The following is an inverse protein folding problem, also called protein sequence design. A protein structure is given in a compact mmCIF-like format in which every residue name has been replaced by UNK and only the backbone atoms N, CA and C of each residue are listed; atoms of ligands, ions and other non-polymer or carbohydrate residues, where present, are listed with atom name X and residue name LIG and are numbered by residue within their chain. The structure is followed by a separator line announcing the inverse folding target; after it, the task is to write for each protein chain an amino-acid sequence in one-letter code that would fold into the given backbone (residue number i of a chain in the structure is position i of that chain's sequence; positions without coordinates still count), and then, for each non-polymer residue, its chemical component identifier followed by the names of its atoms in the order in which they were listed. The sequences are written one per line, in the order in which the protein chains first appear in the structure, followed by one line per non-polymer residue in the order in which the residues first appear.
data_IF_461788008186
#
_entry.id   IF_461788008186
#
_cell.length_a   1.000
_cell.length_b   1.000
_cell.length_c   1.000
_cell.angle_alpha   90.00
_cell.angle_beta   90.00
_cell.angle_gamma   90.00
#
_symmetry.space_group_name_H-M   'P 1'
#
loop_
_entity.id
_entity.type
_entity.pdbx_description
1 polymer ?
#
# COMPACT_ATOMS: atom_id res chain seq x y z
N UNK A 1 -0.75 -3.73 23.70
CA UNK A 1 -1.65 -2.83 23.12
C UNK A 1 -3.08 -3.11 21.93
N UNK A 2 -3.85 -2.83 22.39
CA UNK A 2 -4.58 -3.55 21.08
C UNK A 2 -5.12 -2.39 20.08
N UNK A 3 -5.27 -2.42 18.57
CA UNK A 3 -5.81 -1.13 17.69
C UNK A 3 -7.33 -1.43 18.67
N UNK A 4 -7.80 -0.19 17.88
CA UNK A 4 -9.46 0.07 17.93
C UNK A 4 -10.17 -0.48 16.56
N UNK A 5 -11.38 -0.96 16.61
CA UNK A 5 -11.92 -1.55 15.32
C UNK A 5 -11.85 -0.73 14.20
N UNK A 6 -11.81 0.86 14.13
CA UNK A 6 -11.51 1.89 13.22
C UNK A 6 -9.94 1.43 12.35
N UNK A 7 -9.73 1.66 13.68
CA UNK A 7 -7.79 1.32 12.82
C UNK A 7 -7.24 -0.18 12.74
N UNK A 8 -8.18 -1.11 13.18
CA UNK A 8 -7.91 -2.45 12.32
C UNK A 8 -8.56 -2.55 11.11
N UNK A 9 -9.65 -2.18 11.14
CA UNK A 9 -10.41 -1.85 9.45
C UNK A 9 -9.90 -1.45 8.49
N UNK A 10 -8.74 -0.02 8.97
CA UNK A 10 -7.86 0.44 8.34
C UNK A 10 -6.70 0.00 7.85
N UNK A 11 -6.03 -0.79 8.39
CA UNK A 11 -5.21 -1.51 8.52
C UNK A 11 -4.83 -2.77 7.59
N UNK A 12 -6.71 -3.28 7.14
CA UNK A 12 -6.93 -4.31 6.14
C UNK A 12 -7.16 -3.20 4.77
N UNK A 13 -7.08 -2.54 4.75
CA UNK A 13 -7.27 -1.33 3.51
C UNK A 13 -5.99 -0.89 2.61
N UNK A 14 -4.89 -1.35 3.52
CA UNK A 14 -3.57 -0.59 3.35
C UNK A 14 -2.50 -1.52 3.27
N UNK A 15 -2.00 -2.31 1.89
CA UNK A 15 -1.01 -2.97 2.36
C UNK A 15 0.75 -1.92 1.96
N UNK A 16 2.08 -2.11 2.28
CA UNK A 16 3.20 -2.39 2.39
C UNK A 16 3.22 -2.55 0.67
N UNK A 17 4.62 -1.75 0.47
CA UNK A 17 4.92 -2.24 -0.89
C UNK A 17 6.56 -1.45 -1.05
N UNK A 18 6.93 -1.61 -2.09
CA UNK A 18 8.25 -1.67 -2.80
C UNK A 18 7.95 -0.50 -3.94
N UNK A 19 8.73 0.73 -4.06
CA UNK A 19 8.76 1.63 -5.22
C UNK A 19 9.14 1.18 -6.27
N UNK A 20 8.45 1.15 -7.36
CA UNK A 20 9.20 0.69 -9.16
C UNK A 20 9.35 2.25 -9.59
N UNK A 21 9.76 1.95 -11.06
CA UNK A 21 10.00 2.87 -11.73
C UNK A 21 9.11 4.26 -11.94
N UNK A 22 7.44 3.77 -11.99
CA UNK A 22 6.77 4.94 -11.96
C UNK A 22 6.60 5.52 -10.23
N UNK A 23 6.54 5.13 -9.50
CA UNK A 23 6.63 6.16 -8.07
C UNK A 23 7.50 7.08 -8.06
N UNK A 24 8.91 6.66 -8.71
CA UNK A 24 10.05 7.61 -8.31
C UNK A 24 10.02 8.57 -9.51
N UNK A 25 9.06 8.22 -11.15
CA UNK A 25 8.93 9.41 -11.56
C UNK A 25 7.93 10.39 -11.80
N UNK A 26 7.33 10.17 -10.53
CA UNK A 26 6.10 10.80 -10.12
C UNK A 26 6.50 11.88 -8.37
N UNK A 27 6.76 12.97 -9.66
CA UNK A 27 6.78 14.41 -8.25
C UNK A 27 5.72 14.38 -7.32
N UNK A 28 5.93 14.16 -6.35
CA UNK A 28 5.27 14.26 -5.55
C UNK A 28 5.27 15.70 -4.66
N UNK A 29 4.02 16.44 -5.08
CA UNK A 29 4.19 17.49 -4.59
C UNK A 29 4.10 17.73 -2.71
N UNK A 30 5.41 18.75 -2.67
CA UNK A 30 5.63 18.87 -0.92
C UNK A 30 6.21 17.92 0.04
N UNK A 31 7.04 17.16 -0.95
CA UNK A 31 8.03 16.15 -0.52
C UNK A 31 9.43 16.62 -0.45
N UNK A 32 10.03 16.62 0.36
CA UNK A 32 11.33 17.65 0.99
C UNK A 32 12.45 16.93 -0.13
N UNK A 33 12.44 15.33 -0.18
CA UNK A 33 12.97 14.35 -0.55
C UNK A 33 12.88 13.31 -1.91
N UNK A 34 13.37 13.00 -3.10
CA UNK A 34 12.63 12.37 -4.18
C UNK A 34 12.08 10.56 -3.27
N UNK A 35 10.98 9.97 -4.04
CA UNK A 35 11.16 8.65 -3.24
C UNK A 35 12.07 7.83 -4.29
N UNK A 36 12.93 7.33 -3.65
CA UNK A 36 14.33 5.76 -4.01
C UNK A 36 13.44 4.98 -4.80
N UNK A 37 14.31 4.12 -5.79
CA UNK A 37 13.84 3.09 -6.56
C UNK A 37 14.12 1.77 -5.37
N UNK A 38 12.88 1.34 -4.53
CA UNK A 38 12.39 0.29 -3.84
C UNK A 38 12.55 0.91 -2.40
N UNK A 39 11.73 1.84 -2.61
CA UNK A 39 11.65 2.61 -1.01
C UNK A 39 10.72 1.92 -0.54
N UNK A 40 10.08 1.72 0.46
CA UNK A 40 9.05 1.22 1.50
C UNK A 40 8.07 1.94 1.45
N UNK A 41 6.77 1.80 0.97
CA UNK A 41 5.76 2.83 1.04
C UNK A 41 4.79 2.20 1.59
N UNK A 42 3.56 2.85 1.95
CA UNK A 42 1.97 2.23 2.02
C UNK A 42 1.13 2.68 1.26
N UNK A 43 0.43 1.74 0.24
CA UNK A 43 -0.57 2.06 -0.99
C UNK A 43 -1.92 1.28 0.23
N UNK A 44 -3.07 1.85 -0.54
CA UNK A 44 -4.43 1.07 -1.19
C UNK A 44 -4.73 0.25 -2.03
N UNK A 45 -5.25 -0.42 -0.83
CA UNK A 45 -5.38 -2.17 -1.25
C UNK A 45 -5.68 -2.24 -2.92
N UNK A 46 -6.82 -1.33 -2.76
CA UNK A 46 -8.46 -1.32 -3.33
C UNK A 46 -7.42 -0.73 -5.13
N UNK A 47 -6.54 0.49 -4.89
CA UNK A 47 -5.77 1.00 -5.86
C UNK A 47 -5.05 0.84 -6.07
N UNK A 48 -4.30 -0.64 -6.15
CA UNK A 48 -3.11 -0.85 -6.75
C UNK A 48 -2.69 -1.58 -7.87
N UNK A 49 -4.36 -1.76 -8.57
CA UNK A 49 -4.35 -2.56 -9.50
C UNK A 49 -4.56 -1.28 -10.82
N UNK A 50 -4.70 -0.22 -9.96
CA UNK A 50 -4.51 0.97 -11.15
C UNK A 50 -3.07 1.60 -11.41
N UNK A 51 -2.40 1.80 -12.50
CA UNK A 51 -1.33 2.15 -12.66
C UNK A 51 -1.21 3.75 -11.91
N UNK A 52 -0.21 4.18 -11.92
CA UNK A 52 0.19 4.86 -10.73
C UNK A 52 -0.33 6.30 -11.44
N UNK A 53 -0.55 6.82 -12.21
CA UNK A 53 -1.17 8.13 -13.41
C UNK A 53 -2.47 7.88 -13.48
N UNK A 54 -3.25 6.84 -12.62
CA UNK A 54 -4.73 6.98 -12.67
C UNK A 54 -5.14 6.91 -11.14
N UNK A 55 -3.98 6.84 -10.62
CA UNK A 55 -4.17 6.66 -8.66
C UNK A 55 -5.03 8.38 -8.35
N UNK A 56 -5.75 8.16 -7.24
CA UNK A 56 -6.25 9.27 -6.91
C UNK A 56 -5.20 9.58 -5.57
N UNK A 57 -5.55 11.19 -5.63
CA UNK A 57 -5.07 11.71 -4.28
C UNK A 57 -4.80 10.86 -3.00
N UNK A 58 -3.80 10.85 -2.13
CA UNK A 58 -3.59 10.31 -1.01
C UNK A 58 -4.14 8.95 -0.81
N UNK A 59 -3.88 7.87 -2.55
CA UNK A 59 -3.79 6.33 -2.30
C UNK A 59 -2.14 6.34 -2.03
N UNK A 60 -1.83 7.11 -2.65
CA UNK A 60 0.11 5.69 -1.79
C UNK A 60 0.85 7.19 -0.61
N UNK A 61 1.54 6.39 0.34
CA UNK A 61 2.41 7.57 0.76
C UNK A 61 4.09 6.56 1.52
N UNK A 62 4.70 7.17 1.23
CA UNK A 62 6.39 7.29 1.53
C UNK A 62 6.77 7.83 2.87
N UNK A 63 6.28 6.92 4.07
CA UNK A 63 6.92 7.42 5.63
C UNK A 63 8.10 7.62 5.56
N UNK A 64 8.83 8.38 6.30
CA UNK A 64 10.49 8.87 6.85
C UNK A 64 11.05 7.79 6.78
N UNK A 65 10.56 7.40 8.06
CA UNK A 65 10.84 6.10 9.15
C UNK A 65 9.50 5.14 9.47
N UNK A 66 9.58 3.60 10.11
CA UNK A 66 8.69 3.02 10.23
C UNK A 66 7.73 3.36 11.18
N UNK A 67 7.88 4.20 12.57
CA UNK A 67 7.41 5.59 13.30
C UNK A 67 6.27 6.32 12.32
N UNK A 68 6.54 6.87 11.67
CA UNK A 68 5.40 7.49 10.02
C UNK A 68 4.37 6.52 9.76
N UNK A 69 4.65 4.86 9.57
CA UNK A 69 3.06 4.13 9.42
C UNK A 69 1.91 4.25 9.33
N UNK A 70 1.88 5.02 11.04
CA UNK A 70 0.62 5.59 11.47
C UNK A 70 0.42 6.44 11.09
N UNK A 71 0.81 7.62 11.15
CA UNK A 71 0.61 8.70 10.66
C UNK A 71 0.32 8.50 8.85
N UNK A 72 1.00 8.04 8.14
CA UNK A 72 0.46 7.69 6.74
C UNK A 72 -0.66 7.21 6.64
N UNK A 73 -1.21 6.23 7.52
CA UNK A 73 -2.45 5.49 7.49
C UNK A 73 -3.35 6.45 7.76
N UNK A 74 -2.87 7.22 8.97
CA UNK A 74 -4.14 8.37 8.88
C UNK A 74 -4.49 9.34 7.82
N UNK A 75 -3.49 10.33 7.29
CA UNK A 75 -3.68 10.51 6.24
C UNK A 75 -4.23 10.07 4.87
N UNK A 76 -3.98 8.66 4.42
CA UNK A 76 -4.86 7.76 3.66
C UNK A 76 -5.99 7.74 4.07
N UNK A 77 -6.53 7.11 5.33
CA UNK A 77 -7.97 7.26 5.90
C UNK A 77 -8.77 8.33 5.70
N UNK A 78 -7.71 10.05 6.18
CA UNK A 78 -8.66 10.96 5.90
C UNK A 78 -8.52 11.98 4.90
N UNK A 79 -7.43 11.57 3.88
CA UNK A 79 -8.11 12.16 2.25
C UNK A 79 -7.93 11.58 1.09
N UNK A 80 -8.30 9.83 1.06
CA UNK A 80 -8.55 8.98 -0.02
C UNK A 80 -9.41 8.14 0.37
N UNK A 81 -9.70 7.58 1.89
CA UNK A 81 -10.77 6.48 1.97
C UNK A 81 -11.96 7.24 2.95
N UNK A 82 -11.94 8.35 3.77
CA UNK A 82 -13.21 8.97 3.68
C UNK A 82 -13.68 9.62 3.27
N UNK A 83 -12.71 10.47 2.21
CA UNK A 83 -13.48 11.54 1.37
C UNK A 83 -14.11 11.16 0.33
N UNK A 84 -14.26 9.54 0.48
CA UNK A 84 -14.76 8.98 -1.33
C UNK A 84 -13.66 9.19 -2.78
N UNK A 85 -12.69 9.39 -2.10
CA UNK A 85 -11.93 9.40 -3.36
C UNK A 85 -11.41 8.13 -3.88
N UNK A 86 -11.46 6.95 -3.48
CA UNK A 86 -11.01 5.48 -3.62
C UNK A 86 -12.15 5.18 -4.65
N UNK A 87 -11.60 5.33 -5.83
CA UNK A 87 -12.83 4.98 -6.91
C UNK A 87 -12.87 3.23 -6.65
N UNK A 88 -12.48 2.47 -6.28
CA UNK A 88 -12.71 1.01 -6.44
C UNK A 88 -12.77 0.61 -5.03
N UNK A 89 -12.99 1.49 -4.30
CA UNK A 89 -13.24 1.09 -2.49
C UNK A 89 -15.21 1.31 -2.73
N UNK A 90 -15.76 -0.58 -2.65
CA UNK A 90 -17.03 -0.96 -2.32
C UNK A 90 -18.01 0.46 -1.50
N UNK A 91 -19.32 0.26 -1.41
CA UNK A 91 -19.94 0.87 -1.03
C UNK A 91 -19.92 0.46 0.52
N UNK A 92 -19.85 -0.66 0.78
CA UNK A 92 -20.28 -1.47 2.02
C UNK A 92 -19.31 -1.57 3.20
N UNK A 93 -17.64 -1.18 2.44
CA UNK A 93 -17.08 -1.06 3.27
C UNK A 93 -16.80 0.90 3.80
N UNK A 94 -17.58 1.53 3.13
CA UNK A 94 -17.48 2.97 2.73
C UNK A 94 -18.42 3.31 4.69
N UNK A 95 -19.30 2.16 3.86
CA UNK A 95 -20.74 2.68 5.17
C UNK A 95 -19.83 1.81 6.44
N UNK A 96 -18.96 0.88 6.40
CA UNK A 96 -18.69 -0.16 7.19
C UNK A 96 -17.77 1.45 8.47
N UNK A 97 -16.59 2.10 7.64
CA UNK A 97 -15.88 3.24 7.32
C UNK A 97 -16.63 4.36 8.69
N UNK A 98 -18.01 4.89 7.93
CA UNK A 98 -18.42 5.83 8.60
C UNK A 98 -19.33 5.71 9.83
N UNK A 99 -19.53 4.19 10.40
CA UNK A 99 -20.29 3.50 11.33
C UNK A 99 -19.26 3.82 12.48
N UNK A 100 -17.51 3.12 12.12
CA UNK A 100 -16.82 3.48 13.05
C UNK A 100 -16.38 4.12 13.56
N UNK A 101 -16.46 5.78 12.69
CA UNK A 101 -15.94 6.89 13.19
C UNK A 101 -17.10 7.55 13.32
N UNK A 102 -17.89 7.34 13.55
CA UNK A 102 -19.63 7.92 14.41
C UNK A 102 -19.36 7.57 15.70
N UNK A 103 -18.88 6.16 15.38
CA UNK A 103 -19.37 5.51 16.68
C UNK A 103 -18.39 5.80 18.20
N UNK A 104 -17.25 6.47 17.28
CA UNK A 104 -15.85 7.05 18.54
C UNK A 104 -15.71 8.05 19.17
N UNK A 105 -15.13 7.90 20.68
CA UNK A 105 -14.67 8.41 21.07
C UNK A 105 -13.51 8.88 20.86
N UNK A 106 -12.94 9.85 20.85
CA UNK A 106 -11.60 10.92 20.88
C UNK A 106 -10.44 9.79 21.51
N UNK A 107 -9.81 8.83 20.65
CA UNK A 107 -8.65 8.37 21.06
C UNK A 107 -7.42 8.79 20.54
N UNK A 108 -6.96 10.17 20.57
CA UNK A 108 -6.24 10.71 19.69
C UNK A 108 -4.50 9.60 19.89
N UNK A 109 -3.90 8.73 19.01
CA UNK A 109 -2.04 8.87 19.33
C UNK A 109 -2.35 7.25 19.84
N UNK A 110 -3.47 6.80 20.08
CA UNK A 110 -3.32 5.05 20.19
C UNK A 110 -3.06 4.29 19.49
N UNK A 111 -1.82 3.23 19.51
CA UNK A 111 -1.32 2.32 17.78
C UNK A 111 0.02 2.76 17.40
N UNK A 112 0.06 4.30 17.73
CA UNK A 112 1.51 4.56 16.88
C UNK A 112 2.81 3.26 17.25
N UNK A 113 2.71 3.27 18.86
CA UNK A 113 3.82 1.91 18.96
C UNK A 113 3.12 0.97 18.62
N UNK A 114 2.10 0.10 18.08
CA UNK A 114 2.09 -0.90 17.42
C UNK A 114 2.31 -0.76 16.36
N UNK A 115 2.08 0.54 15.51
CA UNK A 115 2.33 0.36 14.10
C UNK A 115 3.97 0.12 13.24
N UNK A 116 4.53 0.90 14.74
CA UNK A 116 6.06 0.51 14.36
C UNK A 116 6.79 -0.42 14.70
N UNK A 117 6.10 -0.98 15.45
CA UNK A 117 6.34 -2.61 16.09
C UNK A 117 6.31 -3.82 14.82
N UNK A 118 5.06 -3.34 14.39
CA UNK A 118 4.56 -4.13 13.31
C UNK A 118 5.53 -4.39 11.83
N UNK A 119 6.08 -3.28 11.86
CA UNK A 119 6.94 -2.70 10.43
C UNK A 119 8.44 -3.48 10.95
N UNK A 120 8.41 -3.23 12.16
CA UNK A 120 9.99 -3.55 12.59
C UNK A 120 9.32 -5.36 12.25
N UNK A 121 8.50 -6.13 12.99
CA UNK A 121 8.32 -7.29 12.57
C UNK A 121 8.31 -7.57 11.31
N UNK A 122 7.83 -6.96 10.39
CA UNK A 122 7.64 -7.33 8.99
C UNK A 122 9.14 -7.17 8.12
N UNK A 123 10.17 -6.88 9.34
CA UNK A 123 11.46 -7.01 8.89
C UNK A 123 11.82 -5.43 8.39
N UNK A 124 11.36 -4.45 8.08
CA UNK A 124 11.35 -3.13 7.81
C UNK A 124 12.04 -2.03 8.56
N UNK A 125 13.24 -1.35 8.26
CA UNK A 125 14.61 -0.87 9.02
C UNK A 125 14.76 0.28 8.14
N UNK A 126 14.90 1.44 9.15
CA UNK A 126 14.88 2.81 8.93
C UNK A 126 16.37 2.99 7.87
N UNK A 127 16.51 3.85 6.95
CA UNK A 127 18.26 3.95 6.53
C UNK A 127 17.92 5.96 6.33
N UNK A 128 19.07 6.32 6.06
CA UNK A 128 19.18 7.48 4.85
C UNK A 128 18.45 7.84 4.20
N UNK A 129 17.60 6.93 2.96
CA UNK A 129 16.92 7.54 2.02
C UNK A 129 15.49 6.41 2.23
N UNK A 130 15.26 6.13 3.45
CA UNK A 130 13.89 5.96 3.47
C UNK A 130 13.37 4.62 4.74
N UNK A 131 12.82 4.08 4.28
CA UNK A 131 12.36 2.37 4.82
C UNK A 131 12.66 1.58 3.54
N UNK A 132 13.22 0.34 3.90
CA UNK A 132 13.55 -0.82 3.38
C UNK A 132 13.50 -2.40 3.83
N UNK A 133 13.37 -3.40 3.15
CA UNK A 133 13.14 -4.57 4.02
C UNK A 133 14.68 -5.16 4.26
N UNK A 134 15.29 -5.63 5.53
CA UNK A 134 16.43 -6.33 6.52
C UNK A 134 16.36 -7.48 5.22
N UNK A 135 17.51 -7.71 4.52
CA UNK A 135 17.60 -8.50 4.09
C UNK A 135 18.06 -9.89 4.48
N UNK A 136 18.19 -9.59 5.73
CA UNK A 136 17.96 -10.81 6.87
C UNK A 136 16.67 -11.36 6.77
N UNK A 137 15.89 -10.92 6.12
CA UNK A 137 14.25 -11.62 6.47
C UNK A 137 13.40 -11.53 5.19
N UNK A 138 14.32 -11.81 3.98
CA UNK A 138 13.54 -11.60 2.78
C UNK A 138 13.07 -12.98 3.26
N UNK A 139 11.36 -12.50 3.02
CA UNK A 139 10.37 -13.80 2.73
C UNK A 139 10.92 -14.28 0.94
N UNK A 140 11.19 -15.51 0.93
CA UNK A 140 11.17 -15.66 -0.51
C UNK A 140 9.97 -15.31 -1.71
N UNK A 141 10.60 -14.55 -2.44
CA UNK A 141 9.19 -14.23 -3.62
C UNK A 141 9.91 -15.22 -4.74
N UNK A 142 8.78 -16.54 -4.65
CA UNK A 142 8.66 -17.20 -5.46
C UNK A 142 8.92 -16.61 -6.78
N UNK A 143 9.69 -16.80 -7.86
CA UNK A 143 9.77 -16.23 -9.37
C UNK A 143 9.21 -17.99 -9.62
N UNK A 144 7.92 -17.00 -10.47
CA UNK A 144 7.21 -17.65 -11.55
C UNK A 144 8.34 -17.23 -12.75
N UNK A 145 9.76 -17.52 -13.03
CA UNK A 145 9.50 -18.01 -14.03
C UNK A 145 8.73 -19.10 -15.11
N UNK A 146 8.20 -18.65 -16.31
CA UNK A 146 7.80 -18.90 -17.08
C UNK A 146 8.12 -18.46 -18.27
N UNK A 147 9.46 -19.33 -18.73
CA UNK A 147 10.26 -18.97 -20.24
C UNK A 147 9.99 -20.61 -20.65
N UNK A 148 9.49 -20.83 -21.52
CA UNK A 148 9.45 -21.24 -23.03
C UNK A 148 8.49 -21.54 -23.66
N UNK A 149 8.43 -21.38 -24.91
CA UNK A 149 9.24 -21.32 -26.17
C UNK A 149 8.45 -20.75 -27.48
N UNK A 150 9.23 -20.61 -28.38
CA UNK A 150 8.87 -19.82 -29.39
C UNK A 150 8.70 -21.02 -30.54
N UNK A 151 7.88 -21.35 -31.18
CA UNK A 151 8.06 -22.17 -32.54
C UNK A 151 6.92 -21.60 -33.70
N UNK A 152 7.47 -21.18 -34.77
CA UNK A 152 6.69 -20.64 -35.63
C UNK A 152 5.60 -21.58 -36.67
N UNK A 153 5.09 -21.25 -37.74
CA UNK A 153 3.82 -22.08 -38.46
C UNK A 153 2.69 -22.54 -38.16
N UNK A 154 1.80 -22.12 -38.73
CA UNK A 154 0.82 -21.84 -40.28
C UNK A 154 0.47 -22.33 -40.53
N UNK A 155 -1.16 -22.11 -40.33
CA UNK A 155 -2.24 -22.92 -41.60
C UNK A 155 -3.86 -23.19 -40.57
N UNK A 156 -4.50 -22.69 -41.72
CA UNK A 156 -5.77 -22.28 -41.06
C UNK A 156 -7.13 -23.77 -40.83
N UNK A 157 -7.45 -23.63 -40.24
CA UNK A 157 -8.75 -24.61 -39.87
C UNK A 157 -9.34 -25.71 -40.27
N UNK A 158 -9.65 -27.18 -38.93
CA UNK A 158 -10.87 -27.92 -39.87
C UNK A 158 -11.65 -28.29 -38.74
N UNK A 159 -12.80 -28.07 -38.59
CA UNK A 159 -13.87 -28.59 -37.38
C UNK A 159 -13.43 -30.41 -37.31
N UNK A 160 -13.99 -30.52 -36.36
CA UNK A 160 -15.10 -31.60 -36.23
C UNK A 160 -15.17 -32.05 -34.73
N UNK A 161 -16.49 -32.21 -34.22
CA UNK A 161 -17.22 -32.69 -33.50
C UNK A 161 -16.88 -32.25 -31.89
#
# INVERSE_FOLDING_TARGET
MQLSSHQTLLRYQIEVFRANEEDTSTHTRGRNKPVQLGQIGIRCRHCKVLPVSRRKRGSVYFPRAVEGFYQAAQNMNSTHLQTGECPLMGNALRQEFANLIATRGISTGAGRAYWAKQARKLGLRNTEDGIVFDNRHQPHQSQQQHQQDSTAAGGSPRLEL
#
